data_IF_224404426236
#
_entry.id   IF_224404426236
#
_cell.length_a   1.000
_cell.length_b   1.000
_cell.length_c   1.000
_cell.angle_alpha   90.00
_cell.angle_beta   90.00
_cell.angle_gamma   90.00
#
_symmetry.space_group_name_H-M   'P 1'
#
loop_
_entity.id
_entity.type
_entity.pdbx_description
1 polymer ?
#
# COMPACT_ATOMS: atom_id res chain seq x y z
N UNK A 1 5.23 0.94 -18.07
CA UNK A 1 5.98 2.05 -17.75
C UNK A 1 6.44 1.65 -15.93
N UNK A 2 7.71 1.46 -15.86
CA UNK A 2 7.89 0.82 -14.57
C UNK A 2 8.72 1.94 -13.72
N UNK A 3 8.12 2.13 -12.41
CA UNK A 3 8.21 3.31 -11.80
C UNK A 3 9.52 2.59 -10.77
N UNK A 4 10.42 2.97 -10.95
CA UNK A 4 11.43 2.37 -9.99
C UNK A 4 12.42 4.02 -8.80
N UNK A 5 12.31 4.21 -7.89
CA UNK A 5 13.42 3.90 -6.61
C UNK A 5 13.21 4.16 -5.33
N UNK A 6 11.91 4.49 -5.19
CA UNK A 6 11.90 4.57 -4.04
C UNK A 6 10.10 4.56 -4.09
N UNK A 7 9.77 4.14 -2.79
CA UNK A 7 8.42 3.38 -2.08
C UNK A 7 7.84 4.24 -1.46
N UNK A 8 7.36 4.95 -0.63
CA UNK A 8 7.08 5.09 0.50
C UNK A 8 5.75 4.17 0.92
N UNK A 9 5.91 3.82 2.27
CA UNK A 9 4.61 2.67 2.74
C UNK A 9 4.62 3.11 3.82
N UNK A 10 3.50 3.51 4.06
CA UNK A 10 3.08 3.79 5.46
C UNK A 10 2.08 2.99 5.82
N UNK A 11 2.50 2.88 7.38
CA UNK A 11 1.76 1.61 8.12
C UNK A 11 0.34 2.46 9.01
N UNK A 12 -0.55 2.30 9.66
CA UNK A 12 -1.54 2.70 10.76
C UNK A 12 -1.49 1.53 12.04
N UNK A 13 -0.71 1.48 12.82
CA UNK A 13 -1.29 0.37 13.98
C UNK A 13 -1.95 1.20 15.26
N UNK A 14 -3.30 0.20 15.98
CA UNK A 14 -3.22 0.85 17.55
C UNK A 14 -2.30 0.31 18.05
N UNK A 15 -2.19 1.44 18.91
CA UNK A 15 -1.12 1.54 20.22
C UNK A 15 -1.44 1.36 21.19
N UNK A 16 -2.78 1.74 21.37
CA UNK A 16 -3.87 1.32 22.29
C UNK A 16 -5.12 2.08 22.49
N UNK A 17 -5.82 2.23 23.53
CA UNK A 17 -7.26 2.77 23.60
C UNK A 17 -7.16 3.99 24.59
N UNK A 18 -7.87 5.50 24.29
CA UNK A 18 -7.75 6.05 25.34
C UNK A 18 -9.07 5.99 26.56
N UNK A 19 -9.55 6.74 27.04
CA UNK A 19 -10.10 6.64 28.78
C UNK A 19 -11.15 6.82 28.63
N UNK A 20 -11.74 6.91 26.97
CA UNK A 20 -12.90 6.51 26.42
C UNK A 20 -13.03 5.42 25.60
N UNK A 21 -12.25 4.70 25.34
CA UNK A 21 -12.34 3.65 24.45
C UNK A 21 -12.09 4.14 22.82
N UNK A 22 -11.36 4.97 22.92
CA UNK A 22 -10.73 5.07 21.38
C UNK A 22 -9.99 4.79 21.19
N UNK A 23 -9.54 4.17 19.74
CA UNK A 23 -8.12 3.76 19.12
C UNK A 23 -7.21 4.68 19.02
N UNK A 24 -5.80 4.73 20.07
CA UNK A 24 -4.73 5.50 19.60
C UNK A 24 -4.35 4.55 18.52
N UNK A 25 -3.68 5.73 17.28
CA UNK A 25 -3.47 5.31 16.25
C UNK A 25 -1.29 5.82 16.00
N UNK A 26 -0.89 4.94 15.97
CA UNK A 26 0.53 5.47 15.42
C UNK A 26 0.65 5.51 14.04
N UNK A 27 1.11 6.71 13.60
CA UNK A 27 1.69 6.30 11.56
C UNK A 27 3.67 6.48 11.85
N UNK A 28 3.32 5.28 10.96
CA UNK A 28 5.02 4.84 10.70
C UNK A 28 4.83 4.89 9.18
N UNK A 29 6.35 6.12 8.85
CA UNK A 29 6.44 6.11 7.04
C UNK A 29 7.87 5.85 7.12
N UNK A 30 7.67 5.31 6.26
CA UNK A 30 8.73 4.20 5.62
C UNK A 30 8.92 4.00 3.95
N UNK A 31 10.17 4.92 4.05
CA UNK A 31 10.81 4.67 2.31
C UNK A 31 11.60 3.35 1.96
N UNK A 32 11.04 2.81 1.48
CA UNK A 32 11.94 1.51 0.44
C UNK A 32 12.17 1.08 -0.49
N UNK A 33 13.26 0.73 -0.84
CA UNK A 33 13.57 0.62 -2.92
C UNK A 33 11.94 -0.34 -2.91
N UNK A 34 11.72 -0.12 -4.50
CA UNK A 34 10.86 -1.31 -5.08
C UNK A 34 10.28 -0.95 -6.57
N UNK A 35 9.69 -2.26 -6.87
CA UNK A 35 9.24 -1.62 -8.05
C UNK A 35 7.77 -1.82 -8.41
N UNK A 36 7.37 -0.80 -8.92
CA UNK A 36 5.85 -0.95 -9.71
C UNK A 36 5.83 -0.73 -11.39
N UNK A 37 5.06 -2.38 -11.23
CA UNK A 37 4.23 -2.67 -12.44
C UNK A 37 2.72 -2.35 -12.80
N UNK A 38 2.50 -1.94 -13.43
CA UNK A 38 0.99 -1.36 -14.13
C UNK A 38 0.81 -2.73 -14.68
N UNK A 39 -0.36 -3.39 -14.28
CA UNK A 39 -1.20 -4.71 -14.77
C UNK A 39 -2.82 -4.26 -15.26
N UNK A 40 -2.58 -4.62 -16.51
CA UNK A 40 -3.56 -4.68 -17.05
C UNK A 40 -4.51 -5.22 -16.62
N UNK A 41 -5.76 -4.00 -16.46
CA UNK A 41 -6.82 -3.98 -16.02
C UNK A 41 -7.76 -3.58 -16.60
N UNK A 42 -8.75 -3.82 -17.53
CA UNK A 42 -9.94 -2.96 -18.32
C UNK A 42 -11.00 -4.05 -17.66
N UNK A 43 -11.41 -3.89 -16.00
CA UNK A 43 -12.75 -4.56 -15.67
C UNK A 43 -13.44 -3.22 -15.69
N UNK A 44 -14.63 -3.37 -16.08
CA UNK A 44 -15.48 -2.63 -15.88
C UNK A 44 -16.41 -2.84 -14.75
N UNK A 45 -16.85 -2.30 -13.45
CA UNK A 45 -17.35 -2.88 -12.22
C UNK A 45 -18.74 -2.24 -12.37
N UNK A 46 -19.53 -3.13 -12.53
CA UNK A 46 -21.07 -3.34 -12.72
C UNK A 46 -21.76 -1.88 -12.27
N UNK A 47 -21.11 -1.13 -11.31
CA UNK A 47 -21.67 0.08 -10.54
C UNK A 47 -21.54 1.17 -11.23
N UNK A 48 -20.37 1.29 -12.69
CA UNK A 48 -20.25 2.41 -13.22
C UNK A 48 -19.08 3.29 -12.83
N UNK A 49 -18.23 2.73 -11.77
CA UNK A 49 -16.69 3.12 -11.36
C UNK A 49 -15.89 2.37 -12.16
N UNK A 50 -15.22 2.99 -12.89
CA UNK A 50 -13.61 2.98 -13.46
C UNK A 50 -12.67 2.11 -12.48
N UNK A 51 -12.46 0.66 -12.34
CA UNK A 51 -10.90 0.78 -11.83
C UNK A 51 -10.07 1.37 -12.72
N UNK A 52 -9.19 2.19 -12.39
CA UNK A 52 -8.81 3.00 -13.62
C UNK A 52 -7.13 2.49 -14.08
N UNK A 53 -6.67 1.37 -12.94
CA UNK A 53 -5.09 0.54 -13.47
C UNK A 53 -5.49 -0.12 -12.12
N UNK A 54 -4.73 -1.54 -12.09
CA UNK A 54 -3.95 -2.01 -10.86
C UNK A 54 -2.58 -1.82 -11.33
N UNK A 55 -2.01 -1.89 -10.11
CA UNK A 55 -0.44 -2.34 -10.02
C UNK A 55 -0.05 -3.00 -9.19
N UNK A 56 1.09 -4.20 -9.84
CA UNK A 56 1.82 -4.85 -8.89
C UNK A 56 2.97 -3.82 -8.31
N UNK A 57 3.05 -4.60 -7.23
CA UNK A 57 4.32 -3.87 -6.68
C UNK A 57 5.19 -4.84 -5.90
N UNK A 58 6.69 -4.39 -6.13
CA UNK A 58 7.59 -5.60 -5.62
C UNK A 58 8.30 -4.75 -4.51
N UNK A 59 8.38 -4.83 -3.44
CA UNK A 59 9.41 -4.19 -2.21
C UNK A 59 10.16 -5.15 -1.72
N UNK A 60 11.53 -4.30 -1.39
CA UNK A 60 12.54 -4.74 -1.44
C UNK A 60 11.97 -5.40 0.49
N UNK A 61 13.09 -5.96 1.09
CA UNK A 61 12.37 -6.21 2.51
C UNK A 61 12.56 -6.00 3.73
N UNK A 62 13.11 -4.78 3.66
CA UNK A 62 13.05 -3.88 4.38
C UNK A 62 11.58 -2.99 5.11
N UNK A 63 10.36 -3.45 4.01
CA UNK A 63 9.25 -2.90 4.33
C UNK A 63 8.48 -3.59 5.36
N UNK A 64 8.29 -3.43 6.71
CA UNK A 64 7.40 -3.56 7.47
C UNK A 64 5.81 -3.86 7.13
N UNK A 65 5.52 -4.65 6.19
CA UNK A 65 3.63 -4.42 6.00
C UNK A 65 3.13 -6.26 6.41
N UNK A 66 2.05 -5.88 7.32
CA UNK A 66 1.44 -6.71 7.92
C UNK A 66 1.02 -7.60 7.30
N UNK A 67 0.71 -9.27 7.54
CA UNK A 67 0.26 -9.88 6.69
C UNK A 67 -1.01 -9.63 6.00
N UNK A 68 -1.87 -8.95 6.49
CA UNK A 68 -3.21 -9.00 5.95
C UNK A 68 -3.80 -7.36 6.09
N UNK A 69 -2.76 -6.84 5.28
CA UNK A 69 -3.20 -4.80 5.22
C UNK A 69 -4.93 -5.14 5.37
N UNK A 70 -5.04 -3.86 5.32
CA UNK A 70 -6.44 -3.19 4.78
C UNK A 70 -6.27 -1.93 4.66
N UNK A 71 -7.34 -1.64 3.94
CA UNK A 71 -7.29 0.00 2.80
C UNK A 71 -7.15 1.01 3.90
N UNK A 72 -6.94 0.90 5.20
CA UNK A 72 -7.07 1.80 6.10
C UNK A 72 -6.22 1.76 7.03
N UNK A 73 -5.31 0.62 6.58
CA UNK A 73 -3.97 0.44 7.66
C UNK A 73 -2.53 0.73 6.87
N UNK A 74 -2.81 0.28 5.43
CA UNK A 74 -0.88 0.65 4.94
C UNK A 74 -1.95 1.62 3.47
N UNK A 75 -0.73 2.17 2.97
CA UNK A 75 -1.08 3.02 1.66
C UNK A 75 0.67 3.19 1.59
N UNK A 76 0.11 3.36 0.16
CA UNK A 76 1.78 3.09 -1.11
C UNK A 76 1.98 4.16 -2.00
N UNK A 77 3.22 5.15 -1.99
CA UNK A 77 3.09 6.04 -2.65
C UNK A 77 4.24 5.77 -3.50
N UNK A 78 4.24 6.71 -4.52
CA UNK A 78 5.26 6.86 -5.53
C UNK A 78 4.88 8.12 -6.47
N UNK A 79 5.73 8.65 -7.55
CA UNK A 79 5.74 9.67 -8.15
C UNK A 79 4.74 10.18 -8.50
N UNK A 80 3.33 9.30 -9.36
CA UNK A 80 2.19 9.89 -9.37
C UNK A 80 0.98 9.61 -8.67
N UNK A 81 1.43 8.77 -7.74
CA UNK A 81 0.54 8.88 -6.03
C UNK A 81 1.49 9.13 -4.96
N UNK A 82 1.67 10.45 -5.09
CA UNK A 82 2.49 10.81 -3.73
C UNK A 82 1.05 10.84 -2.27
N UNK A 83 1.80 10.64 -1.06
CA UNK A 83 1.30 10.31 -0.29
C UNK A 83 1.00 11.77 0.70
N UNK A 84 -0.15 12.00 0.60
CA UNK A 84 -0.58 13.50 1.85
C UNK A 84 -0.25 13.05 3.17
N UNK A 85 1.06 13.74 3.98
CA UNK A 85 0.90 13.02 5.55
C UNK A 85 0.26 13.82 6.40
N UNK A 86 -0.88 14.71 5.53
CA UNK A 86 -1.58 15.34 6.42
C UNK A 86 -2.85 14.77 6.65
N UNK A 87 -3.54 13.99 5.47
CA UNK A 87 -4.43 12.91 5.21
C UNK A 87 -4.10 11.79 4.31
N UNK A 88 -3.30 11.07 4.96
CA UNK A 88 -2.79 9.66 4.50
C UNK A 88 -3.62 8.86 3.89
N UNK A 89 -5.02 8.42 4.36
CA UNK A 89 -6.13 7.79 3.95
C UNK A 89 -6.84 8.28 3.37
N UNK A 90 -6.78 9.95 2.88
CA UNK A 90 -7.30 10.56 2.13
C UNK A 90 -7.84 9.74 0.57
N UNK A 91 -8.61 10.37 -0.18
CA UNK A 91 -8.77 9.95 -1.30
C UNK A 91 -8.44 9.51 -2.19
N UNK A 92 -7.13 10.92 -2.38
CA UNK A 92 -6.22 11.24 -3.03
C UNK A 92 -4.91 10.94 -3.08
N UNK A 93 -4.59 10.10 -1.52
CA UNK A 93 -3.30 10.06 -1.09
C UNK A 93 -2.85 9.14 -1.28
N UNK A 94 -1.79 8.56 -1.71
CA UNK A 94 -0.98 7.17 -2.53
C UNK A 94 -1.77 6.08 -3.04
N UNK A 95 -1.83 5.00 -3.12
CA UNK A 95 -2.56 3.88 -3.57
C UNK A 95 -2.62 2.90 -2.26
N UNK A 96 -4.06 2.18 -2.44
CA UNK A 96 -4.83 1.29 -1.63
C UNK A 96 -4.46 0.20 -2.31
N UNK A 97 -3.95 -0.80 -1.30
CA UNK A 97 -3.96 -2.65 -1.52
C UNK A 97 -5.38 -2.96 -1.54
N UNK A 98 -5.21 -4.20 -2.83
CA UNK A 98 -6.27 -4.70 -3.21
C UNK A 98 -5.99 -5.87 -3.06
N UNK A 99 -6.11 -6.58 -1.58
CA UNK A 99 -5.69 -7.54 -1.34
C UNK A 99 -4.92 -8.18 -0.30
N UNK A 100 -4.11 -9.26 -0.56
CA UNK A 100 -3.23 -9.63 0.26
C UNK A 100 -1.59 -9.42 0.22
N UNK A 101 -0.61 -9.50 1.14
CA UNK A 101 0.81 -9.31 0.70
C UNK A 101 1.27 -10.71 0.65
N UNK A 102 1.98 -11.38 -0.42
CA UNK A 102 2.33 -12.32 -0.76
C UNK A 102 4.34 -12.09 -0.16
N UNK A 103 4.69 -12.74 0.33
CA UNK A 103 6.28 -13.20 1.20
C UNK A 103 6.88 -13.72 0.25
N UNK A 104 7.69 -13.30 -0.36
CA UNK A 104 8.95 -14.50 -1.05
C UNK A 104 10.09 -14.26 -0.30
N UNK A 105 10.37 -15.98 0.05
CA UNK A 105 11.36 -16.19 0.80
C UNK A 105 12.47 -16.80 0.15
N UNK A 106 13.85 -16.75 0.07
CA UNK A 106 15.00 -17.12 -0.54
C UNK A 106 15.82 -17.43 0.50
N UNK A 107 16.01 -19.27 0.70
CA UNK A 107 17.12 -19.65 1.49
C UNK A 107 16.36 -19.49 2.93
N UNK A 108 15.10 -19.76 3.07
CA UNK A 108 14.54 -18.95 4.65
C UNK A 108 14.50 -17.38 5.40
N UNK A 109 15.33 -16.92 4.27
CA UNK A 109 14.89 -15.00 4.41
C UNK A 109 13.97 -14.18 3.47
N UNK A 110 13.39 -13.37 4.31
CA UNK A 110 12.59 -12.07 2.99
C UNK A 110 13.62 -12.04 2.18
N UNK A 111 13.26 -12.08 0.93
CA UNK A 111 13.80 -11.64 -0.12
C UNK A 111 12.87 -10.20 -1.08
N UNK A 112 11.90 -10.55 -0.81
CA UNK A 112 10.90 -9.33 -1.18
C UNK A 112 9.42 -9.79 -1.01
N UNK A 113 8.20 -8.33 -1.12
CA UNK A 113 7.05 -8.81 -1.24
C UNK A 113 6.17 -8.66 -2.47
N UNK A 114 5.38 -9.01 -2.51
CA UNK A 114 4.60 -8.95 -3.87
C UNK A 114 3.24 -8.10 -3.51
N UNK A 115 2.70 -7.59 -4.11
CA UNK A 115 1.15 -7.04 -3.61
C UNK A 115 0.52 -6.46 -4.74
N UNK A 116 -0.57 -6.36 -5.08
CA UNK A 116 -1.77 -5.78 -5.69
C UNK A 116 -2.56 -4.06 -5.61
N UNK A 117 -2.01 -3.36 -6.11
CA UNK A 117 -2.53 -2.08 -5.55
C UNK A 117 -3.83 -1.77 -6.33
N UNK A 118 -4.70 -0.83 -6.15
CA UNK A 118 -5.86 -0.67 -7.01
C UNK A 118 -6.24 1.11 -6.96
N UNK A 119 -5.85 1.88 -7.98
CA UNK A 119 -7.13 3.29 -8.31
C UNK A 119 -7.91 3.12 -8.37
N UNK A 120 -9.01 3.63 -7.52
CA UNK A 120 -10.69 3.92 -7.58
C UNK A 120 -10.40 5.52 -8.27
N UNK A 121 -10.64 5.53 -9.36
CA UNK A 121 -11.30 6.40 -10.16
C UNK A 121 -12.91 7.28 -9.68
#
# INVERSE_FOLDING_TARGET
MIYHDSIEVTVVEVTGYDDYGTPILDTTYTTVRGEVFAVDSVDLLASGAIVGIRYRVILAPGASIPDSPHDDTVRLGWGAYPIDHSDPFGVSSGMRIDGGVERHVMRGRLHHLELVTKAIA
#
